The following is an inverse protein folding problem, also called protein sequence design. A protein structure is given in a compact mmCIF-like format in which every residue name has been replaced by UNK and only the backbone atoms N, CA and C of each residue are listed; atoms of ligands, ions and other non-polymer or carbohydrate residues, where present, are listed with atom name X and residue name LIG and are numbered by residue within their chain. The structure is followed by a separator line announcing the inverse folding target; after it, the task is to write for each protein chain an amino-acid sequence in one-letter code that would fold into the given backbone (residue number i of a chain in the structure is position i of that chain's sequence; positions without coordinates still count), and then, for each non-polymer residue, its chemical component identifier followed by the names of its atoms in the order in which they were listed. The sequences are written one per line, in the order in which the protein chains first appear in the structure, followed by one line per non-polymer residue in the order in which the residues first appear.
data_IF_253408863271
#
_entry.id   IF_253408863271
#
_cell.length_a   1.000
_cell.length_b   1.000
_cell.length_c   1.000
_cell.angle_alpha   90.00
_cell.angle_beta   90.00
_cell.angle_gamma   90.00
#
_symmetry.space_group_name_H-M   'P 1'
#
loop_
_entity.id
_entity.type
_entity.pdbx_description
1 polymer ?
#
# COMPACT_ATOMS: atom_id res chain seq x y z
N UNK A 1 -30.23 -23.65 -32.10
CA UNK A 1 -29.06 -24.14 -31.35
C UNK A 1 -28.10 -23.11 -31.05
N UNK A 2 -27.61 -22.76 -31.84
CA UNK A 2 -26.41 -21.22 -31.94
C UNK A 2 -26.87 -20.26 -30.38
N UNK A 3 -28.35 -19.84 -30.36
CA UNK A 3 -28.41 -19.08 -29.08
C UNK A 3 -28.18 -19.86 -27.55
N UNK A 4 -28.54 -21.06 -27.39
CA UNK A 4 -27.61 -21.36 -26.24
C UNK A 4 -26.30 -21.71 -25.99
N UNK A 5 -25.45 -21.93 -27.59
CA UNK A 5 -24.05 -22.21 -26.82
C UNK A 5 -23.63 -20.16 -26.55
N UNK A 6 -24.16 -19.70 -27.32
CA UNK A 6 -23.78 -18.02 -26.72
C UNK A 6 -23.78 -17.63 -25.59
N UNK A 7 -25.06 -18.18 -24.92
CA UNK A 7 -25.54 -17.75 -23.90
C UNK A 7 -24.64 -18.23 -22.83
N UNK A 8 -24.17 -19.71 -23.16
CA UNK A 8 -23.37 -20.67 -22.02
C UNK A 8 -22.19 -20.08 -22.21
N UNK A 9 -21.72 -19.52 -22.91
CA UNK A 9 -20.14 -18.75 -23.34
C UNK A 9 -20.52 -17.19 -22.21
N UNK A 10 -21.07 -16.81 -22.60
CA UNK A 10 -21.06 -15.36 -21.69
C UNK A 10 -21.25 -15.94 -20.02
N UNK A 11 -21.92 -16.74 -19.81
CA UNK A 11 -22.28 -17.18 -18.58
C UNK A 11 -20.53 -17.73 -17.92
N UNK A 12 -20.24 -17.93 -18.74
CA UNK A 12 -18.74 -18.58 -18.78
C UNK A 12 -17.62 -17.46 -18.73
N UNK A 13 -17.94 -16.41 -19.23
CA UNK A 13 -17.29 -15.56 -19.15
C UNK A 13 -17.88 -14.22 -17.54
N UNK A 14 -18.66 -15.05 -17.19
CA UNK A 14 -19.15 -13.86 -15.67
C UNK A 14 -18.71 -14.67 -14.87
N UNK A 15 -18.01 -15.74 -14.52
CA UNK A 15 -17.69 -16.16 -13.55
C UNK A 15 -16.06 -15.79 -13.68
N UNK A 16 -15.86 -14.63 -14.59
CA UNK A 16 -14.44 -14.20 -13.63
C UNK A 16 -14.41 -13.64 -12.45
N UNK A 17 -13.32 -14.38 -11.75
CA UNK A 17 -12.72 -15.07 -10.76
C UNK A 17 -12.78 -13.24 -9.99
N UNK A 18 -13.14 -13.05 -9.06
CA UNK A 18 -13.04 -11.87 -8.37
C UNK A 18 -11.74 -12.47 -7.68
N UNK A 19 -10.83 -11.77 -8.56
CA UNK A 19 -9.27 -11.94 -7.83
C UNK A 19 -9.22 -10.91 -7.29
N UNK A 20 -8.70 -11.11 -5.90
CA UNK A 20 -8.71 -9.57 -4.65
C UNK A 20 -7.29 -9.55 -5.21
N UNK A 21 -7.04 -8.29 -5.91
CA UNK A 21 -5.36 -8.14 -5.81
C UNK A 21 -5.22 -7.35 -3.49
N UNK A 22 -3.99 -7.45 -3.79
CA UNK A 22 -3.43 -6.91 -2.82
C UNK A 22 -1.89 -6.08 -3.02
N UNK A 23 -1.50 -5.67 -1.84
CA UNK A 23 -0.65 -4.40 -1.42
C UNK A 23 1.04 -4.97 -2.02
N UNK A 24 1.59 -4.66 -2.60
CA UNK A 24 2.57 -5.63 -3.44
C UNK A 24 4.20 -4.50 -3.30
N UNK A 25 3.64 -2.87 -3.49
CA UNK A 25 4.98 -2.18 -3.85
C UNK A 25 4.20 -0.83 -3.02
N UNK A 26 5.09 0.11 -2.48
CA UNK A 26 4.96 1.56 -2.25
C UNK A 26 6.03 2.41 -3.00
N UNK A 27 5.75 3.37 -3.31
CA UNK A 27 6.32 4.81 -4.26
C UNK A 27 5.90 6.04 -3.82
N UNK A 28 7.40 6.52 -3.93
CA UNK A 28 7.27 8.38 -3.58
C UNK A 28 6.40 8.43 -4.87
N UNK A 29 6.11 9.94 -4.84
CA UNK A 29 5.74 10.41 -5.92
C UNK A 29 6.95 11.72 -6.75
N UNK A 30 7.39 10.81 -8.11
CA UNK A 30 8.29 10.72 -8.27
C UNK A 30 8.77 12.57 -8.65
N UNK A 31 9.70 13.34 -8.33
CA UNK A 31 9.97 14.34 -8.90
C UNK A 31 9.78 15.58 -8.06
N UNK A 32 9.10 15.40 -6.52
CA UNK A 32 8.97 16.38 -5.42
C UNK A 32 9.59 15.93 -4.12
N UNK A 33 10.38 16.71 -3.41
CA UNK A 33 10.64 16.72 -2.17
C UNK A 33 9.25 16.87 -1.61
N UNK A 34 9.01 15.91 -0.49
CA UNK A 34 8.04 16.26 0.71
C UNK A 34 8.44 16.92 1.39
N UNK A 35 7.61 18.16 1.59
CA UNK A 35 7.48 19.66 2.79
C UNK A 35 6.95 19.41 4.19
N UNK A 36 8.05 19.78 5.29
CA UNK A 36 7.80 19.81 6.03
C UNK A 36 6.21 20.67 6.77
N UNK A 37 5.46 19.82 7.75
CA UNK A 37 4.20 20.49 7.58
C UNK A 37 2.97 20.77 6.44
N UNK A 38 3.49 19.66 5.63
CA UNK A 38 2.38 19.19 4.11
C UNK A 38 1.79 17.79 3.97
N UNK A 39 0.94 17.58 3.44
CA UNK A 39 0.26 16.15 2.96
C UNK A 39 1.51 16.38 1.70
N UNK A 40 2.43 14.78 1.50
CA UNK A 40 2.83 14.05 0.49
C UNK A 40 2.44 12.76 0.12
N UNK A 41 2.37 12.98 -1.11
CA UNK A 41 1.39 11.91 -2.51
C UNK A 41 2.74 10.77 -1.81
N UNK A 42 2.40 9.44 -1.81
CA UNK A 42 2.90 8.37 -2.12
C UNK A 42 1.56 7.12 -2.75
N UNK A 43 1.82 6.32 -3.52
CA UNK A 43 1.49 5.54 -4.16
C UNK A 43 1.34 3.86 -4.00
N UNK A 44 0.53 3.04 -3.79
CA UNK A 44 0.69 1.57 -3.69
C UNK A 44 0.51 1.12 -4.76
N UNK A 45 0.78 -0.03 -4.94
CA UNK A 45 1.05 -0.79 -6.00
C UNK A 45 0.06 -2.51 -6.04
N UNK A 46 -1.01 -2.65 -6.30
CA UNK A 46 -1.49 -3.58 -6.20
C UNK A 46 -1.46 -5.01 -7.75
N UNK A 47 -1.10 -6.03 -6.76
CA UNK A 47 -1.14 -7.26 -8.02
C UNK A 47 -2.22 -8.36 -7.47
N UNK A 48 -2.90 -9.11 -8.26
CA UNK A 48 -3.57 -10.41 -8.47
C UNK A 48 -2.47 -11.55 -7.73
N UNK A 49 -2.81 -12.03 -6.76
CA UNK A 49 -2.64 -13.63 -6.92
C UNK A 49 -3.43 -14.56 -7.30
N UNK A 50 -3.16 -15.15 -7.87
CA UNK A 50 -3.89 -16.44 -8.59
C UNK A 50 -4.37 -17.61 -7.66
N UNK A 51 -3.09 -17.79 -6.87
CA UNK A 51 -3.34 -19.21 -6.04
C UNK A 51 -4.11 -19.04 -4.48
N UNK A 52 -3.98 -17.60 -4.45
CA UNK A 52 -4.67 -17.10 -2.61
C UNK A 52 -5.54 -16.05 -2.78
N UNK A 53 -6.49 -15.97 -2.14
CA UNK A 53 -7.08 -14.58 -1.65
C UNK A 53 -6.29 -13.88 -0.63
N UNK A 54 -6.20 -12.19 -0.29
CA UNK A 54 -6.20 -11.66 0.17
C UNK A 54 -6.83 -10.49 0.30
N UNK A 55 -7.18 -9.81 1.81
CA UNK A 55 -7.80 -8.62 1.94
C UNK A 55 -6.40 -8.18 2.91
N UNK A 56 -6.68 -6.10 2.58
CA UNK A 56 -5.50 -5.78 3.15
C UNK A 56 -6.54 -5.21 4.25
N UNK A 57 -6.01 -4.69 5.20
CA UNK A 57 -6.97 -4.16 6.11
C UNK A 57 -6.52 -2.70 6.73
N UNK A 58 -5.75 -2.52 7.07
CA UNK A 58 -4.65 -1.18 7.56
C UNK A 58 -3.09 -1.21 6.98
N UNK A 59 -2.78 -0.06 6.70
CA UNK A 59 -1.23 -0.07 6.93
C UNK A 59 -0.61 0.90 7.78
N UNK A 60 0.33 0.69 8.66
CA UNK A 60 0.79 1.37 10.02
C UNK A 60 2.28 2.19 8.89
N UNK A 61 2.41 3.46 9.00
CA UNK A 61 3.25 4.29 8.82
C UNK A 61 4.37 4.92 9.69
N UNK A 62 5.44 3.87 9.36
CA UNK A 62 6.93 4.54 9.94
C UNK A 62 7.64 4.93 9.17
N UNK A 63 9.13 5.26 9.57
CA UNK A 63 9.85 6.37 9.00
C UNK A 63 11.28 6.13 10.00
N UNK A 64 12.37 6.53 9.01
CA UNK A 64 13.64 6.30 9.42
C UNK A 64 14.82 6.77 8.40
N UNK A 65 15.59 7.60 9.01
CA UNK A 65 16.23 8.47 8.67
C UNK A 65 17.31 7.66 7.31
N UNK A 66 17.28 7.76 6.07
CA UNK A 66 18.08 6.42 4.93
C UNK A 66 19.65 6.67 5.43
N UNK A 67 20.02 5.46 5.04
CA UNK A 67 19.46 4.01 5.25
C UNK A 67 18.87 3.47 6.25
N UNK A 68 18.23 2.59 6.19
CA UNK A 68 16.96 1.80 7.14
C UNK A 68 18.16 0.38 7.01
N UNK A 69 18.35 -0.20 8.23
CA UNK A 69 19.24 -1.37 8.68
C UNK A 69 18.14 -2.95 8.20
N UNK A 70 16.66 -2.54 8.74
CA UNK A 70 16.32 -3.60 9.01
C UNK A 70 14.78 -3.26 8.08
N UNK A 71 14.69 -4.31 6.71
CA UNK A 71 13.60 -4.06 5.82
C UNK A 71 12.08 -4.67 6.31
N UNK A 72 12.11 -5.18 7.88
CA UNK A 72 11.34 -5.78 8.42
C UNK A 72 10.90 -4.80 9.45
N UNK A 73 11.42 -4.11 9.56
CA UNK A 73 10.81 -2.80 11.08
C UNK A 73 9.84 -1.95 10.55
N UNK A 74 8.92 -1.04 11.26
CA UNK A 74 8.65 0.02 11.36
C UNK A 74 9.34 1.25 11.06
N UNK A 75 10.50 1.11 11.60
CA UNK A 75 11.34 2.28 11.75
C UNK A 75 11.58 2.76 13.27
N UNK A 76 11.76 4.06 12.80
CA UNK A 76 12.26 4.92 14.37
C UNK A 76 10.95 5.41 14.83
N UNK A 77 10.19 5.65 14.20
CA UNK A 77 9.23 6.32 14.78
C UNK A 77 7.83 5.53 13.86
N UNK A 78 6.79 6.30 14.38
CA UNK A 78 5.72 6.07 13.40
C UNK A 78 4.98 7.77 12.76
N UNK A 79 4.62 7.80 12.12
CA UNK A 79 3.74 9.31 11.49
C UNK A 79 2.28 8.98 11.58
N UNK A 80 2.06 7.72 10.79
CA UNK A 80 0.41 8.08 10.71
C UNK A 80 0.27 6.26 10.54
N UNK A 81 -1.43 6.07 10.53
CA UNK A 81 -1.97 5.04 9.87
C UNK A 81 -3.29 5.14 8.93
N UNK A 82 -3.01 4.04 7.85
CA UNK A 82 -4.15 4.25 7.03
C UNK A 82 -5.46 3.12 7.53
N UNK A 83 -6.46 3.10 7.75
CA UNK A 83 -7.55 2.00 7.26
C UNK A 83 -8.11 2.24 6.14
N UNK A 84 -7.79 0.75 5.52
CA UNK A 84 -8.19 0.58 4.20
C UNK A 84 -9.92 -0.10 4.10
N UNK A 85 -10.33 -0.03 5.08
CA UNK A 85 -11.90 0.03 5.11
C UNK A 85 -12.99 1.30 5.07
N UNK A 86 -11.96 2.17 5.76
CA UNK A 86 -12.60 3.33 5.47
C UNK A 86 -12.14 4.05 3.95
N UNK A 87 -11.31 3.97 3.64
CA UNK A 87 -10.92 4.37 1.90
C UNK A 87 -11.50 3.17 1.07
N UNK A 88 -12.08 1.91 1.59
CA UNK A 88 -12.79 1.60 0.35
C UNK A 88 -11.75 0.66 -0.31
N UNK A 89 -10.43 0.08 0.21
CA UNK A 89 -8.65 -0.46 -0.86
C UNK A 89 -8.69 -1.51 -0.05
N UNK A 90 -9.85 -2.15 0.82
CA UNK A 90 -9.75 -3.60 1.59
C UNK A 90 -9.07 -4.44 0.28
N UNK A 91 -9.84 -4.56 -0.51
CA UNK A 91 -9.89 -5.87 -1.88
C UNK A 91 -10.22 -5.04 -3.11
N UNK A 92 -8.55 -4.52 -3.63
CA UNK A 92 -8.27 -3.92 -4.51
C UNK A 92 -8.45 -4.55 -5.79
N UNK A 93 -8.93 -3.94 -6.69
CA UNK A 93 -8.43 -4.52 -8.30
C UNK A 93 -6.70 -4.50 -8.17
N UNK A 94 -6.51 -4.98 -9.21
CA UNK A 94 -4.71 -4.59 -9.54
C UNK A 94 -4.33 -3.55 -10.07
N UNK A 95 -3.79 -2.69 -9.67
CA UNK A 95 -3.10 -1.71 -9.98
C UNK A 95 -2.45 -0.56 -9.35
N UNK A 96 -3.34 0.72 -9.27
CA UNK A 96 -2.34 1.81 -8.14
C UNK A 96 -3.33 2.39 -7.55
N UNK A 97 -3.46 2.68 -6.22
CA UNK A 97 -4.00 3.93 -5.36
C UNK A 97 -3.00 4.42 -4.87
N UNK A 98 -3.33 5.80 -4.52
CA UNK A 98 -3.06 6.79 -3.77
C UNK A 98 -2.99 7.68 -2.82
N UNK A 99 -2.34 7.77 -2.17
CA UNK A 99 -2.37 8.19 -0.48
C UNK A 99 -1.92 9.19 -0.10
N UNK A 100 -2.20 10.28 0.77
CA UNK A 100 -1.36 11.01 1.78
C UNK A 100 -0.97 10.39 2.64
N UNK A 101 0.30 11.23 3.37
CA UNK A 101 1.18 11.17 4.29
C UNK A 101 1.80 12.85 4.74
N UNK A 102 1.02 13.40 6.33
CA UNK A 102 1.51 14.13 6.32
C UNK A 102 2.99 14.25 7.13
N UNK A 103 3.81 15.29 6.42
CA UNK A 103 5.15 15.46 7.18
C UNK A 103 5.15 15.88 8.55
N UNK A 104 4.89 15.37 9.92
CA UNK A 104 4.58 16.47 11.05
C UNK A 104 6.12 16.70 11.15
N UNK A 105 5.92 18.13 11.78
CA UNK A 105 6.93 19.31 11.75
C UNK A 105 7.82 18.88 13.25
N UNK A 106 7.14 18.14 14.28
CA UNK A 106 7.44 17.71 15.52
C UNK A 106 8.68 16.20 15.45
N UNK A 107 8.57 15.39 13.97
CA UNK A 107 8.76 13.77 14.15
C UNK A 107 10.11 14.03 12.76
N UNK A 108 9.75 15.12 11.99
CA UNK A 108 10.66 14.73 10.89
C UNK A 108 12.06 16.31 11.18
N UNK A 109 13.18 16.15 10.82
CA UNK A 109 14.18 17.51 10.94
C UNK A 109 14.09 18.64 10.22
N UNK A 110 13.55 19.36 10.84
CA UNK A 110 13.12 20.91 10.26
C UNK A 110 14.28 21.79 9.18
N UNK A 111 15.55 21.09 9.54
CA UNK A 111 16.53 22.20 9.34
C UNK A 111 17.62 22.13 8.58
N UNK A 112 16.79 20.87 7.63
CA UNK A 112 18.04 20.35 6.58
C UNK A 112 17.19 19.85 5.96
N UNK A 113 17.51 19.57 4.25
CA UNK A 113 17.00 18.65 3.64
C UNK A 113 17.79 17.21 4.00
N UNK A 114 16.52 16.19 4.34
CA UNK A 114 17.18 14.82 4.74
C UNK A 114 15.94 13.77 3.75
N UNK A 115 17.01 12.43 3.40
CA UNK A 115 16.02 11.68 3.07
C UNK A 115 15.97 10.56 4.35
N UNK A 116 14.46 10.35 4.03
CA UNK A 116 13.80 9.59 4.58
C UNK A 116 13.57 8.12 3.94
N UNK A 117 13.34 6.92 4.76
CA UNK A 117 12.71 5.88 4.35
C UNK A 117 11.62 5.90 4.97
N UNK A 118 10.30 5.47 4.47
CA UNK A 118 8.92 5.57 4.77
C UNK A 118 8.97 3.82 4.48
N UNK A 119 8.37 2.92 5.65
CA UNK A 119 8.52 1.45 5.90
C UNK A 119 6.69 1.63 6.12
N UNK A 120 6.03 0.93 5.29
CA UNK A 120 4.48 0.33 5.34
C UNK A 120 4.13 -1.09 5.57
N UNK A 121 3.81 -0.74 7.08
CA UNK A 121 3.21 -2.33 7.58
C UNK A 121 2.17 -2.77 7.20
N UNK A 122 1.62 -3.35 6.36
CA UNK A 122 0.31 -3.77 5.72
C UNK A 122 0.11 -5.06 6.23
N UNK A 123 -1.40 -4.82 6.97
CA UNK A 123 -1.99 -5.76 7.84
C UNK A 123 -2.80 -6.82 7.10
N UNK A 124 -2.93 -7.88 6.88
CA UNK A 124 -3.91 -8.31 5.92
C UNK A 124 -4.17 -9.67 6.54
N UNK A 125 -5.20 -10.57 5.63
CA UNK A 125 -5.92 -11.86 6.11
C UNK A 125 -5.76 -12.22 4.34
N UNK A 126 -4.85 -13.29 4.74
CA UNK A 126 -4.12 -14.30 4.17
C UNK A 126 -4.96 -15.94 3.61
N UNK A 127 -5.75 -15.70 2.69
CA UNK A 127 -6.33 -17.64 1.89
C UNK A 127 -7.32 -17.98 2.87
N UNK A 128 -7.85 -19.28 2.77
CA UNK A 128 -9.29 -19.26 2.75
C UNK A 128 -9.03 -19.96 4.53
N UNK A 129 -8.02 -19.99 5.15
CA UNK A 129 -8.20 -19.91 6.98
C UNK A 129 -7.82 -19.12 7.33
N UNK A 130 -7.92 -18.09 6.85
CA UNK A 130 -8.46 -16.47 7.90
C UNK A 130 -6.59 -16.33 8.23
N UNK A 131 -5.68 -16.50 7.71
CA UNK A 131 -3.91 -16.42 8.47
C UNK A 131 -4.24 -14.79 8.57
N UNK A 132 -3.84 -13.92 9.76
CA UNK A 132 -3.34 -12.56 9.90
C UNK A 132 -1.85 -12.68 9.42
N UNK A 133 -1.36 -11.43 8.56
CA UNK A 133 -0.70 -11.85 7.96
C UNK A 133 0.41 -10.24 7.91
N UNK A 134 1.41 -10.16 8.18
CA UNK A 134 2.06 -8.35 8.47
C UNK A 134 2.92 -8.76 7.28
N UNK A 135 3.22 -7.82 6.25
CA UNK A 135 4.01 -7.24 5.31
C UNK A 135 4.63 -6.22 5.28
N UNK A 136 5.59 -5.74 4.88
CA UNK A 136 6.71 -4.13 5.18
C UNK A 136 7.05 -4.39 3.90
N UNK A 137 6.93 -3.11 3.12
CA UNK A 137 7.49 -2.56 2.34
C UNK A 137 8.17 -1.34 2.58
N UNK A 138 8.83 -0.27 1.66
CA UNK A 138 9.04 0.42 1.56
C UNK A 138 9.60 1.12 0.55
N UNK A 139 10.09 2.28 1.00
CA UNK A 139 10.62 3.25 -0.43
C UNK A 139 11.29 5.09 0.04
N UNK A 140 11.78 5.44 -0.09
CA UNK A 140 12.64 6.74 0.12
C UNK A 140 12.10 7.90 -0.49
N UNK A 141 12.03 8.71 0.56
CA UNK A 141 11.12 10.23 0.38
C UNK A 141 12.39 11.09 0.91
N UNK A 142 12.61 12.33 0.40
CA UNK A 142 13.21 13.59 0.46
C UNK A 142 12.32 14.04 0.91
N UNK A 143 12.53 15.10 2.62
CA UNK A 143 11.93 15.79 3.45
C UNK A 143 12.32 16.66 3.07
N UNK A 144 12.24 18.68 2.56
CA UNK A 144 12.76 19.65 2.56
C UNK A 144 12.13 20.52 4.06
N UNK A 145 12.36 21.54 5.11
CA UNK A 145 11.97 21.92 5.74
C UNK A 145 10.69 23.03 5.36
#
# INVERSE_FOLDING_TARGET
MFNKLITSIVLFSSLALSSTAYITGVRSESGHYAKVGYNYGITFETAIDFNEVWDDYSIIFGWSAHPTSDPTSIGSFVGSTLDLTSVGEVSTGSGTFDTDVYIDPKLFNTGKVTTYTLNAAVTSIRGPSLYTFVRFLNTTITVEP
#
